data_IF_324482184974
#
_entry.id   IF_324482184974
#
_cell.length_a   1.000
_cell.length_b   1.000
_cell.length_c   1.000
_cell.angle_alpha   90.00
_cell.angle_beta   90.00
_cell.angle_gamma   90.00
#
_symmetry.space_group_name_H-M   'P 1'
#
loop_
_entity.id
_entity.type
_entity.pdbx_description
1 polymer ?
#
# COMPACT_ATOMS: atom_id res chain seq x y z
N UNK A 1 72.94 -48.36 -69.93
CA UNK A 1 71.48 -48.75 -69.17
C UNK A 1 72.41 -47.83 -67.99
N UNK A 2 73.58 -48.01 -67.40
CA UNK A 2 73.82 -47.22 -66.05
C UNK A 2 73.46 -46.08 -66.15
N UNK A 3 73.84 -44.87 -67.35
CA UNK A 3 73.90 -43.79 -66.86
C UNK A 3 72.63 -43.35 -66.91
N UNK A 4 71.10 -43.65 -67.25
CA UNK A 4 69.61 -43.04 -67.15
C UNK A 4 69.50 -43.34 -65.81
N UNK A 5 69.50 -44.43 -65.09
CA UNK A 5 69.33 -44.60 -63.49
C UNK A 5 69.65 -43.60 -62.66
N UNK A 6 71.06 -43.36 -62.89
CA UNK A 6 71.59 -42.16 -62.62
C UNK A 6 71.04 -40.97 -62.56
N UNK A 7 70.73 -39.97 -63.55
CA UNK A 7 69.73 -39.21 -63.88
C UNK A 7 68.76 -39.09 -63.55
N UNK A 8 67.45 -39.94 -63.55
CA UNK A 8 66.42 -40.32 -62.69
C UNK A 8 66.62 -39.85 -61.20
N UNK A 9 67.39 -41.06 -60.90
CA UNK A 9 67.79 -40.81 -59.15
C UNK A 9 68.34 -39.22 -59.09
N UNK A 10 68.85 -38.62 -59.84
CA UNK A 10 69.46 -37.26 -59.38
C UNK A 10 68.53 -36.84 -59.42
N UNK A 11 67.65 -36.39 -59.96
CA UNK A 11 65.89 -35.60 -60.78
C UNK A 11 65.64 -35.93 -59.10
N UNK A 12 65.12 -37.36 -58.90
CA UNK A 12 64.07 -37.67 -57.66
C UNK A 12 65.26 -36.57 -56.41
N UNK A 13 66.04 -36.83 -56.52
CA UNK A 13 66.85 -36.48 -55.37
C UNK A 13 66.49 -35.16 -54.68
N UNK A 14 66.43 -34.40 -56.50
CA UNK A 14 66.60 -32.49 -56.18
C UNK A 14 64.92 -32.34 -55.97
N UNK A 15 63.89 -32.62 -56.08
CA UNK A 15 62.80 -32.65 -56.46
C UNK A 15 62.17 -33.08 -54.85
N UNK A 16 62.58 -33.77 -54.45
CA UNK A 16 62.38 -34.31 -52.90
C UNK A 16 62.76 -33.37 -51.89
N UNK A 17 64.67 -32.98 -52.44
CA UNK A 17 65.14 -31.82 -51.16
C UNK A 17 64.40 -30.15 -51.25
N UNK A 18 63.99 -29.90 -52.55
CA UNK A 18 63.11 -28.76 -52.63
C UNK A 18 62.03 -28.68 -52.39
N UNK A 19 61.27 -30.08 -52.38
CA UNK A 19 59.81 -30.22 -51.68
C UNK A 19 59.71 -30.01 -49.87
N UNK A 20 60.61 -31.00 -49.53
CA UNK A 20 61.48 -30.29 -47.87
C UNK A 20 61.98 -29.33 -47.27
N UNK A 21 62.59 -28.88 -48.13
CA UNK A 21 63.16 -27.53 -47.71
C UNK A 21 61.79 -26.06 -48.00
N UNK A 22 60.93 -26.59 -49.18
CA UNK A 22 59.68 -25.90 -48.91
C UNK A 22 58.87 -26.11 -47.63
N UNK A 23 58.94 -27.19 -47.23
CA UNK A 23 57.83 -27.32 -46.46
C UNK A 23 58.73 -27.07 -45.42
N UNK A 24 60.12 -27.16 -44.88
CA UNK A 24 60.65 -26.92 -43.86
C UNK A 24 60.46 -25.17 -43.79
N UNK A 25 61.13 -24.00 -45.16
CA UNK A 25 60.80 -23.06 -44.95
C UNK A 25 59.60 -22.52 -44.26
N UNK A 26 57.96 -23.26 -45.02
CA UNK A 26 56.91 -22.86 -44.45
C UNK A 26 56.44 -23.39 -43.36
N UNK A 27 56.78 -24.20 -42.76
CA UNK A 27 57.23 -24.36 -41.11
C UNK A 27 57.87 -23.01 -40.74
N UNK A 28 58.93 -22.76 -40.92
CA UNK A 28 60.20 -21.83 -40.10
C UNK A 28 59.31 -20.61 -40.50
N UNK A 29 58.88 -20.17 -41.37
CA UNK A 29 58.27 -19.02 -41.55
C UNK A 29 56.55 -18.21 -40.97
N UNK A 30 55.73 -19.49 -41.35
CA UNK A 30 54.45 -19.18 -41.03
C UNK A 30 54.06 -19.45 -39.14
N UNK A 31 55.07 -19.32 -38.64
CA UNK A 31 54.83 -20.00 -36.85
C UNK A 31 54.15 -18.59 -36.69
N UNK A 32 52.73 -18.93 -35.65
CA UNK A 32 52.05 -17.71 -35.98
C UNK A 32 53.29 -17.28 -34.30
N UNK A 33 53.28 -15.77 -34.51
CA UNK A 33 54.22 -14.83 -33.50
C UNK A 33 53.31 -14.72 -32.32
N UNK A 34 53.49 -15.85 -30.84
CA UNK A 34 53.29 -16.44 -30.03
C UNK A 34 53.56 -14.86 -29.24
N UNK A 35 54.36 -14.29 -28.85
CA UNK A 35 53.95 -12.67 -28.71
C UNK A 35 52.56 -11.92 -29.29
N UNK A 36 52.36 -12.37 -30.90
CA UNK A 36 51.48 -11.01 -31.44
C UNK A 36 49.95 -12.16 -30.49
N UNK A 37 49.66 -13.35 -30.72
CA UNK A 37 48.71 -14.06 -30.28
C UNK A 37 48.26 -13.89 -28.78
N UNK A 38 49.70 -13.35 -28.08
CA UNK A 38 49.17 -13.05 -26.49
C UNK A 38 49.17 -11.65 -26.46
N UNK A 39 49.03 -10.55 -27.51
CA UNK A 39 48.42 -9.41 -27.64
C UNK A 39 47.28 -8.92 -27.86
N UNK A 40 46.67 -10.07 -28.51
CA UNK A 40 44.98 -9.98 -28.58
C UNK A 40 43.96 -9.38 -27.74
N UNK A 41 43.02 -8.76 -28.05
CA UNK A 41 42.11 -7.96 -27.07
C UNK A 41 41.75 -9.27 -25.69
N UNK A 42 41.46 -10.56 -26.09
CA UNK A 42 41.13 -11.77 -25.65
C UNK A 42 42.16 -12.10 -24.31
N UNK A 43 43.35 -11.93 -24.99
CA UNK A 43 44.63 -12.64 -23.83
C UNK A 43 45.06 -11.52 -23.24
N UNK A 44 44.26 -9.96 -23.30
CA UNK A 44 44.98 -9.01 -22.66
C UNK A 44 44.54 -9.58 -21.04
N UNK A 45 43.55 -9.65 -20.97
CA UNK A 45 42.93 -10.66 -19.64
C UNK A 45 43.53 -11.84 -18.84
N UNK A 46 44.96 -12.03 -19.18
CA UNK A 46 45.81 -13.31 -18.95
C UNK A 46 47.14 -12.66 -18.56
N UNK A 47 47.83 -13.37 -18.07
CA UNK A 47 49.74 -12.61 -17.95
C UNK A 47 49.95 -14.17 -17.88
N UNK A 48 50.90 -14.04 -18.96
CA UNK A 48 51.93 -15.43 -18.97
C UNK A 48 53.20 -15.03 -19.03
N UNK A 49 53.30 -16.05 -17.93
CA UNK A 49 54.83 -16.37 -17.29
C UNK A 49 55.59 -17.23 -17.63
N UNK A 50 57.19 -17.40 -18.01
CA UNK A 50 57.82 -17.94 -18.24
C UNK A 50 59.05 -18.42 -17.39
N UNK A 51 58.70 -19.72 -17.15
CA UNK A 51 59.61 -20.22 -15.89
C UNK A 51 61.25 -20.94 -16.38
N UNK A 52 62.28 -19.53 -15.74
CA UNK A 52 63.53 -19.79 -16.10
C UNK A 52 64.15 -21.35 -15.65
N UNK A 53 64.52 -22.26 -16.28
CA UNK A 53 65.67 -23.33 -15.44
C UNK A 53 65.44 -24.70 -16.87
N UNK A 54 65.98 -25.95 -16.02
CA UNK A 54 66.42 -27.15 -17.48
C UNK A 54 65.07 -27.60 -17.65
N UNK A 55 64.06 -27.48 -17.90
CA UNK A 55 62.83 -27.54 -18.52
C UNK A 55 61.37 -26.03 -18.45
N UNK A 56 61.73 -25.30 -19.61
CA UNK A 56 60.51 -24.20 -19.17
C UNK A 56 58.97 -24.21 -19.24
N UNK A 57 58.37 -24.14 -18.18
CA UNK A 57 56.45 -23.93 -18.51
C UNK A 57 56.65 -22.63 -18.58
N UNK A 58 55.08 -22.38 -19.25
CA UNK A 58 54.47 -21.37 -19.26
C UNK A 58 53.05 -21.12 -17.98
N UNK A 59 53.34 -20.79 -17.42
CA UNK A 59 52.31 -20.62 -16.33
C UNK A 59 51.28 -19.21 -16.79
N UNK A 60 50.25 -19.52 -16.53
CA UNK A 60 48.96 -18.73 -17.25
C UNK A 60 48.28 -17.92 -16.25
N UNK A 61 48.10 -17.06 -15.43
CA UNK A 61 47.40 -15.99 -14.36
C UNK A 61 46.48 -15.28 -15.22
N UNK A 62 45.19 -15.57 -14.67
CA UNK A 62 44.07 -14.93 -14.71
C UNK A 62 44.38 -12.98 -14.59
N UNK A 63 44.05 -12.31 -14.71
CA UNK A 63 43.84 -10.91 -14.69
C UNK A 63 42.68 -10.17 -13.89
N UNK A 64 41.37 -11.01 -14.12
CA UNK A 64 40.08 -10.78 -13.76
C UNK A 64 39.71 -12.41 -12.53
N UNK A 65 39.13 -11.81 -11.55
CA UNK A 65 38.11 -12.64 -10.99
C UNK A 65 37.16 -13.27 -11.21
N UNK A 66 37.00 -14.81 -10.80
CA UNK A 66 35.78 -15.58 -11.56
C UNK A 66 34.83 -15.81 -10.32
N UNK A 67 35.39 -14.73 -9.08
CA UNK A 67 34.39 -15.31 -8.03
C UNK A 67 33.87 -13.21 -7.47
N UNK A 68 32.62 -12.76 -7.75
CA UNK A 68 32.09 -12.19 -7.86
C UNK A 68 32.10 -10.78 -6.50
N UNK A 69 32.14 -12.43 -5.57
CA UNK A 69 32.60 -11.54 -3.87
C UNK A 69 34.39 -11.37 -3.81
N UNK A 70 35.10 -11.62 -4.44
CA UNK A 70 36.22 -11.36 -4.08
C UNK A 70 37.19 -10.80 -5.57
N UNK A 71 36.98 -9.89 -6.08
CA UNK A 71 37.80 -9.39 -6.80
C UNK A 71 39.05 -9.38 -7.14
N UNK A 72 39.72 -9.86 -5.56
CA UNK A 72 41.52 -10.02 -5.62
C UNK A 72 41.61 -11.61 -5.83
N UNK A 73 40.79 -12.60 -6.42
CA UNK A 73 41.16 -13.83 -6.33
C UNK A 73 41.72 -14.11 -8.07
N UNK A 74 42.87 -13.61 -7.83
CA UNK A 74 43.68 -14.28 -9.43
C UNK A 74 43.91 -15.47 -9.98
N UNK A 75 42.52 -16.54 -9.97
CA UNK A 75 43.01 -17.33 -10.46
C UNK A 75 44.30 -18.41 -11.06
N UNK A 76 44.75 -19.70 -11.22
CA UNK A 76 45.50 -19.57 -12.42
C UNK A 76 45.09 -21.02 -12.88
N UNK A 77 45.14 -20.69 -14.41
CA UNK A 77 44.48 -21.41 -15.62
C UNK A 77 45.32 -22.83 -15.79
N UNK A 78 46.56 -22.81 -15.75
CA UNK A 78 47.70 -24.03 -15.57
C UNK A 78 48.89 -23.58 -15.74
N UNK A 79 49.97 -24.34 -15.93
CA UNK A 79 51.39 -24.50 -16.53
C UNK A 79 51.54 -25.37 -17.34
N UNK A 80 51.80 -25.23 -18.46
CA UNK A 80 51.66 -25.61 -19.51
C UNK A 80 53.36 -25.80 -20.26
N UNK A 81 54.02 -26.76 -21.42
CA UNK A 81 55.57 -26.70 -21.89
C UNK A 81 55.56 -25.90 -22.63
N UNK A 82 54.42 -25.66 -23.62
CA UNK A 82 54.89 -24.98 -24.90
C UNK A 82 53.91 -23.44 -24.81
N UNK A 83 54.18 -22.42 -25.39
CA UNK A 83 53.10 -21.00 -25.53
C UNK A 83 51.74 -21.80 -26.22
N UNK A 84 52.05 -22.03 -27.11
CA UNK A 84 50.81 -21.91 -27.65
C UNK A 84 49.46 -23.48 -27.00
N UNK A 85 50.03 -23.98 -26.29
CA UNK A 85 49.26 -25.00 -25.39
C UNK A 85 48.93 -23.91 -23.83
N UNK A 86 49.70 -23.00 -23.68
CA UNK A 86 49.47 -21.88 -22.83
C UNK A 86 47.79 -20.87 -23.58
N UNK A 87 48.19 -20.57 -24.53
CA UNK A 87 47.52 -19.46 -25.43
C UNK A 87 46.13 -20.38 -25.68
N UNK A 88 45.82 -21.62 -25.78
CA UNK A 88 44.45 -21.94 -26.30
C UNK A 88 44.04 -22.86 -25.07
N UNK A 89 44.70 -23.18 -23.58
CA UNK A 89 44.15 -23.38 -22.84
C UNK A 89 43.40 -21.96 -21.91
N UNK A 90 43.99 -20.53 -22.62
CA UNK A 90 43.49 -19.45 -21.87
C UNK A 90 42.55 -19.25 -22.74
N UNK A 91 42.11 -19.58 -24.07
CA UNK A 91 40.81 -18.89 -24.68
C UNK A 91 40.10 -20.08 -24.40
N UNK A 92 40.59 -21.04 -23.93
CA UNK A 92 39.54 -22.33 -23.64
C UNK A 92 38.14 -21.93 -22.64
N UNK A 93 39.45 -21.56 -21.83
CA UNK A 93 39.22 -21.09 -20.37
C UNK A 93 37.98 -19.83 -20.41
N UNK A 94 38.19 -18.53 -20.95
CA UNK A 94 37.83 -17.51 -21.27
C UNK A 94 36.15 -18.12 -21.97
N UNK A 95 36.32 -19.21 -22.87
CA UNK A 95 35.04 -19.51 -23.75
C UNK A 95 34.06 -19.92 -22.77
N UNK A 96 34.35 -20.95 -21.65
CA UNK A 96 34.14 -21.63 -20.63
C UNK A 96 33.72 -20.75 -19.44
N UNK A 97 34.23 -19.51 -19.26
CA UNK A 97 33.36 -18.29 -18.30
C UNK A 97 32.33 -17.71 -19.49
N UNK A 98 32.77 -17.42 -20.57
CA UNK A 98 31.68 -16.66 -20.91
C UNK A 98 30.23 -17.34 -21.16
N UNK A 99 30.56 -18.65 -21.54
CA UNK A 99 28.98 -19.70 -21.23
C UNK A 99 28.62 -19.64 -20.20
N UNK A 100 29.62 -20.08 -18.93
CA UNK A 100 29.00 -20.22 -17.61
C UNK A 100 27.82 -18.58 -17.18
N UNK A 101 28.73 -17.50 -17.68
CA UNK A 101 27.92 -16.22 -17.44
C UNK A 101 26.56 -15.98 -17.99
N UNK A 102 26.71 -16.53 -19.86
CA UNK A 102 25.87 -16.25 -20.44
C UNK A 102 24.47 -17.36 -19.61
N UNK A 103 24.89 -18.56 -19.01
CA UNK A 103 24.08 -19.27 -19.14
C UNK A 103 23.09 -18.99 -17.25
N UNK A 104 24.16 -18.32 -16.21
CA UNK A 104 23.69 -17.38 -15.34
C UNK A 104 22.74 -16.23 -15.35
N UNK A 105 23.34 -15.44 -16.08
CA UNK A 105 22.59 -14.87 -16.66
C UNK A 105 20.95 -14.48 -17.71
N UNK A 106 21.11 -15.97 -18.21
CA UNK A 106 19.80 -16.37 -18.70
C UNK A 106 18.72 -17.01 -17.81
N UNK A 107 19.21 -17.96 -16.84
CA UNK A 107 18.53 -18.53 -15.39
C UNK A 107 18.20 -17.06 -15.04
N UNK A 108 18.82 -15.91 -14.89
CA UNK A 108 18.36 -15.11 -13.98
C UNK A 108 17.44 -14.28 -14.26
N UNK A 109 17.36 -14.04 -15.66
CA UNK A 109 16.54 -13.14 -16.46
C UNK A 109 15.39 -13.86 -16.63
N UNK A 110 15.05 -15.26 -16.84
CA UNK A 110 13.53 -15.94 -17.03
C UNK A 110 12.99 -16.14 -15.37
N UNK A 111 14.01 -16.27 -14.22
CA UNK A 111 13.54 -16.14 -12.77
C UNK A 111 12.72 -14.38 -12.48
N UNK A 112 13.57 -13.49 -13.03
CA UNK A 112 12.99 -12.63 -12.60
C UNK A 112 11.33 -12.03 -13.45
N UNK A 113 11.56 -12.62 -14.89
CA UNK A 113 10.49 -12.33 -15.56
C UNK A 113 9.35 -13.38 -15.21
N UNK A 114 9.63 -14.16 -15.03
CA UNK A 114 8.42 -15.07 -13.89
C UNK A 114 8.15 -14.34 -12.39
N UNK A 115 9.09 -13.54 -11.81
CA UNK A 115 8.71 -12.73 -10.68
C UNK A 115 7.41 -11.50 -10.94
N UNK A 116 8.09 -10.86 -12.31
CA UNK A 116 7.60 -10.10 -12.53
C UNK A 116 6.14 -10.01 -12.75
N UNK A 117 5.84 -11.42 -13.55
CA UNK A 117 4.28 -12.12 -13.86
C UNK A 117 3.44 -11.83 -12.68
N UNK A 118 4.35 -12.57 -11.16
CA UNK A 118 3.79 -12.97 -10.26
C UNK A 118 2.95 -11.49 -9.77
N UNK A 119 4.79 -10.72 -9.57
CA UNK A 119 3.71 -9.16 -8.75
C UNK A 119 2.72 -8.54 -9.58
N UNK A 120 2.78 -8.33 -11.11
CA UNK A 120 1.61 -7.75 -11.54
C UNK A 120 0.53 -8.44 -11.24
N UNK A 121 0.19 -9.44 -11.44
CA UNK A 121 -0.80 -10.39 -10.57
C UNK A 121 -1.56 -9.90 -9.73
N UNK A 122 -0.65 -10.08 -8.56
CA UNK A 122 -0.43 -9.75 -7.14
C UNK A 122 -0.95 -8.34 -6.96
N UNK A 123 -0.17 -7.09 -7.69
CA UNK A 123 -0.96 -5.91 -8.20
C UNK A 123 -2.62 -5.38 -8.37
N UNK A 124 -2.59 -6.43 -9.63
CA UNK A 124 -3.89 -6.47 -10.27
C UNK A 124 -4.81 -6.57 -9.12
N UNK A 125 -4.76 -7.74 -7.97
CA UNK A 125 -5.54 -7.85 -7.37
C UNK A 125 -5.86 -6.86 -6.19
N UNK A 126 -4.64 -6.40 -5.29
CA UNK A 126 -4.57 -6.08 -4.54
C UNK A 126 -5.33 -4.15 -4.78
N UNK A 127 -5.15 -3.51 -6.33
CA UNK A 127 -5.92 -2.71 -6.65
C UNK A 127 -7.21 -3.17 -6.84
N UNK A 128 -8.20 -4.26 -7.41
CA UNK A 128 -9.35 -4.50 -7.20
C UNK A 128 -10.08 -4.51 -5.99
N UNK A 129 -9.14 -5.39 -5.05
CA UNK A 129 -9.53 -5.32 -3.48
C UNK A 129 -9.90 -4.05 -2.85
N UNK A 130 -8.78 -2.84 -3.46
CA UNK A 130 -8.65 -1.30 -2.71
C UNK A 130 -10.05 -0.90 -3.26
N UNK A 131 -10.38 -1.12 -4.23
CA UNK A 131 -11.32 -0.74 -5.11
C UNK A 131 -12.75 -0.59 -4.63
N UNK A 132 -13.39 -2.13 -4.34
CA UNK A 132 -14.14 -2.43 -3.45
C UNK A 132 -14.47 -2.38 -2.17
N UNK A 133 -13.01 -2.06 -1.35
CA UNK A 133 -13.42 -1.45 0.07
C UNK A 133 -13.27 -0.05 0.17
N UNK A 134 -13.27 0.94 -1.44
CA UNK A 134 -13.23 1.85 -1.30
C UNK A 134 -15.14 2.48 -1.64
N UNK A 135 -15.36 1.31 -2.55
CA UNK A 135 -17.21 1.43 -2.50
C UNK A 135 -17.74 0.95 -1.58
N UNK A 136 -17.25 0.00 -0.32
CA UNK A 136 -18.22 -0.16 0.84
C UNK A 136 -18.07 0.90 1.74
N UNK A 137 -17.16 1.29 2.03
CA UNK A 137 -16.67 2.49 2.47
C UNK A 137 -17.83 4.04 2.04
N UNK A 138 -17.86 4.18 0.66
CA UNK A 138 -18.68 5.25 0.48
C UNK A 138 -19.79 4.85 0.78
N UNK A 139 -20.73 3.85 0.63
CA UNK A 139 -22.01 3.54 0.65
C UNK A 139 -21.69 3.71 2.32
N UNK A 140 -21.51 3.37 3.08
CA UNK A 140 -21.27 3.64 4.45
C UNK A 140 -21.20 4.95 5.12
N UNK A 141 -20.66 5.53 4.08
CA UNK A 141 -20.60 6.79 4.70
C UNK A 141 -21.67 7.72 4.16
N UNK A 142 -22.59 7.20 2.75
CA UNK A 142 -23.75 8.01 2.50
C UNK A 142 -24.58 7.36 3.33
N UNK A 143 -24.37 6.20 4.37
CA UNK A 143 -25.87 5.70 5.04
C UNK A 143 -25.54 6.48 6.09
N UNK A 144 -24.13 6.98 6.87
CA UNK A 144 -23.87 7.71 7.70
C UNK A 144 -24.35 8.76 7.77
N UNK A 145 -24.07 9.30 6.73
CA UNK A 145 -24.66 11.01 6.31
C UNK A 145 -26.24 10.77 6.44
N UNK A 146 -26.80 10.20 5.60
CA UNK A 146 -28.26 9.97 5.49
C UNK A 146 -28.80 10.09 7.17
N UNK A 147 -28.31 9.11 8.27
CA UNK A 147 -29.06 8.83 9.47
C UNK A 147 -28.22 9.93 10.67
N UNK A 148 -27.19 10.73 10.19
CA UNK A 148 -27.15 12.05 11.17
C UNK A 148 -28.41 13.09 10.82
N UNK A 149 -28.07 13.46 9.52
CA UNK A 149 -29.58 14.59 8.95
C UNK A 149 -30.58 13.71 9.39
N UNK A 150 -31.39 12.99 9.65
CA UNK A 150 -32.62 12.31 9.96
C UNK A 150 -32.64 12.38 11.55
N UNK A 151 -31.27 12.14 11.88
CA UNK A 151 -31.24 12.46 13.77
C UNK A 151 -31.61 14.15 13.86
N UNK A 152 -30.74 15.01 13.10
CA UNK A 152 -30.57 16.03 13.30
C UNK A 152 -32.17 16.53 13.27
N UNK A 153 -32.71 16.24 12.47
CA UNK A 153 -34.33 16.74 12.16
C UNK A 153 -35.13 16.08 13.09
N UNK A 154 -34.82 14.96 14.18
CA UNK A 154 -36.04 14.35 14.65
C UNK A 154 -35.29 15.36 16.23
N UNK A 155 -34.19 15.65 16.25
CA UNK A 155 -34.03 16.70 17.26
C UNK A 155 -34.12 17.98 17.34
N UNK A 156 -34.03 18.64 16.01
CA UNK A 156 -34.60 19.72 15.72
C UNK A 156 -36.25 19.59 16.69
N UNK A 157 -37.04 18.81 15.81
CA UNK A 157 -38.43 18.50 16.07
C UNK A 157 -38.46 18.35 17.39
N UNK A 158 -37.99 17.48 17.95
CA UNK A 158 -38.02 17.52 19.64
C UNK A 158 -37.71 19.12 20.24
N UNK A 159 -36.82 19.43 20.16
CA UNK A 159 -36.55 20.86 20.78
C UNK A 159 -37.28 21.68 20.46
N UNK A 160 -37.91 21.92 19.40
CA UNK A 160 -39.74 22.78 19.04
C UNK A 160 -40.62 22.29 19.95
N UNK A 161 -40.86 21.17 19.78
CA UNK A 161 -41.73 20.42 20.99
C UNK A 161 -42.16 21.10 22.12
N UNK A 162 -40.97 20.64 22.83
CA UNK A 162 -40.08 21.11 24.18
C UNK A 162 -40.67 22.56 24.65
N UNK A 163 -40.36 23.62 23.52
CA UNK A 163 -40.63 24.77 23.92
C UNK A 163 -42.02 25.31 24.04
N UNK A 164 -43.28 24.29 23.04
CA UNK A 164 -44.48 24.41 22.66
C UNK A 164 -44.88 23.63 24.40
N UNK A 165 -44.55 22.93 24.54
CA UNK A 165 -45.22 22.50 25.69
C UNK A 165 -44.90 22.82 26.93
N UNK A 166 -43.51 23.81 27.19
CA UNK A 166 -43.18 24.81 28.37
C UNK A 166 -43.85 25.81 28.03
N UNK A 167 -44.57 26.63 26.93
CA UNK A 167 -45.49 27.86 26.66
C UNK A 167 -46.65 27.65 27.15
N UNK A 168 -47.32 26.00 26.72
CA UNK A 168 -48.59 25.96 26.85
C UNK A 168 -48.34 25.78 28.50
N UNK A 169 -47.72 24.82 29.24
CA UNK A 169 -46.93 24.65 30.87
C UNK A 169 -47.39 26.03 31.34
N UNK A 170 -46.58 27.11 30.74
CA UNK A 170 -46.57 28.28 31.27
C UNK A 170 -48.08 29.32 31.54
N UNK A 171 -48.59 28.57 30.40
CA UNK A 171 -50.08 29.79 30.18
C UNK A 171 -51.13 28.76 30.76
N UNK A 172 -51.26 27.64 30.98
CA UNK A 172 -51.93 26.82 32.16
C UNK A 172 -51.92 26.78 33.58
N UNK A 173 -50.27 27.44 33.61
CA UNK A 173 -50.09 27.62 35.40
C UNK A 173 -50.78 29.19 35.54
N UNK A 174 -50.72 30.33 34.63
CA UNK A 174 -51.60 31.79 35.23
C UNK A 174 -53.15 31.13 35.18
N UNK A 175 -53.50 30.56 34.07
CA UNK A 175 -55.02 30.11 34.09
C UNK A 175 -55.51 29.51 34.97
N UNK A 176 -54.61 28.78 35.84
CA UNK A 176 -54.53 27.67 37.39
C UNK A 176 -54.61 28.98 38.47
N UNK A 177 -53.59 30.05 38.17
CA UNK A 177 -53.67 31.21 39.14
C UNK A 177 -54.87 32.23 38.75
N UNK A 178 -55.19 32.58 37.75
CA UNK A 178 -56.38 33.43 37.42
C UNK A 178 -57.68 32.58 38.05
N UNK A 179 -57.90 31.67 38.05
CA UNK A 179 -59.00 30.80 38.26
C UNK A 179 -59.11 30.70 39.63
N UNK A 180 -57.79 30.57 40.40
CA UNK A 180 -58.33 30.15 42.37
C UNK A 180 -58.10 31.87 42.31
N UNK A 181 -57.94 33.00 41.88
CA UNK A 181 -57.98 33.94 42.42
C UNK A 181 -59.83 34.57 42.38
N UNK A 182 -60.54 34.31 40.81
CA UNK A 182 -62.05 34.23 40.99
C UNK A 182 -62.72 33.46 41.97
N UNK A 183 -62.04 32.19 42.14
CA UNK A 183 -62.77 31.42 43.43
C UNK A 183 -62.62 31.92 44.43
N UNK A 184 -61.87 32.64 45.17
CA UNK A 184 -61.57 33.19 46.24
C UNK A 184 -62.41 34.43 46.28
N UNK A 185 -62.25 35.54 45.37
CA UNK A 185 -63.67 36.13 45.19
C UNK A 185 -64.45 35.75 45.26
N UNK A 186 -65.21 34.99 44.41
CA UNK A 186 -66.82 34.29 44.52
C UNK A 186 -66.71 33.44 46.17
N UNK A 187 -66.11 33.17 46.83
CA UNK A 187 -66.11 32.68 47.90
C UNK A 187 -66.39 33.82 48.85
N UNK A 188 -65.79 34.86 48.78
CA UNK A 188 -66.42 36.03 49.44
C UNK A 188 -66.82 36.58 49.30
N UNK A 189 -67.56 36.58 48.41
CA UNK A 189 -69.44 37.52 48.03
C UNK A 189 -70.11 36.61 48.26
N UNK A 190 -69.80 34.90 48.78
CA UNK A 190 -70.72 34.38 49.06
C UNK A 190 -70.99 34.31 50.47
N UNK A 191 -69.74 34.71 50.91
CA UNK A 191 -70.26 34.79 52.67
C UNK A 191 -70.69 35.99 53.04
N UNK A 192 -70.67 37.24 51.80
CA UNK A 192 -70.99 38.42 51.94
C UNK A 192 -72.73 38.45 52.20
N UNK A 193 -73.01 37.91 51.24
CA UNK A 193 -74.22 37.37 50.29
C UNK A 193 -75.34 37.01 51.61
N UNK A 194 -74.56 35.68 52.30
CA UNK A 194 -74.99 35.28 53.62
C UNK A 194 -74.72 36.00 54.83
N UNK A 195 -74.03 37.24 55.01
CA UNK A 195 -74.49 37.99 56.24
C UNK A 195 -75.61 39.51 55.75
N UNK A 196 -75.76 39.59 54.68
CA UNK A 196 -76.63 40.09 54.26
C UNK A 196 -78.24 39.51 54.54
N UNK A 197 -78.06 38.32 53.82
CA UNK A 197 -79.13 37.36 54.34
C UNK A 197 -79.66 37.38 55.25
N UNK A 198 -78.57 37.02 56.57
CA UNK A 198 -79.06 36.84 57.67
C UNK A 198 -79.41 37.84 58.23
N UNK A 199 -78.75 39.47 57.76
CA UNK A 199 -79.23 40.49 58.54
C UNK A 199 -80.47 40.82 57.99
N UNK A 200 -80.96 40.59 56.49
CA UNK A 200 -82.39 41.45 56.13
C UNK A 200 -83.30 40.40 56.81
N UNK A 201 -83.28 39.21 57.09
CA UNK A 201 -83.66 37.82 57.90
C UNK A 201 -84.33 38.45 59.34
N UNK A 202 -83.58 39.05 60.40
CA UNK A 202 -82.92 39.61 61.03
C UNK A 202 -84.24 40.68 61.18
N UNK A 203 -84.01 41.86 60.34
CA UNK A 203 -84.90 42.75 60.05
C UNK A 203 -86.60 42.33 59.48
N UNK A 204 -86.58 41.94 58.83
CA UNK A 204 -87.87 41.09 58.35
C UNK A 204 -88.95 40.60 59.73
N UNK A 205 -87.87 39.73 60.97
CA UNK A 205 -88.37 39.03 61.74
C UNK A 205 -89.04 40.15 62.85
N UNK A 206 -88.09 41.13 62.99
CA UNK A 206 -88.53 42.37 63.62
C UNK A 206 -89.83 43.17 63.07
N UNK A 207 -89.25 43.80 62.04
CA UNK A 207 -90.86 44.17 61.11
C UNK A 207 -91.90 43.51 61.44
N UNK A 208 -92.42 41.87 61.32
CA UNK A 208 -93.18 40.85 61.87
C UNK A 208 -93.59 41.29 63.14
N UNK A 209 -93.05 41.04 64.02
CA UNK A 209 -93.19 40.95 65.50
C UNK A 209 -93.78 42.49 65.88
N UNK A 210 -93.33 43.37 65.00
CA UNK A 210 -93.38 45.08 65.21
C UNK A 210 -95.24 44.95 64.67
N UNK A 211 -95.61 44.45 63.25
CA UNK A 211 -96.55 44.45 62.75
C UNK A 211 -97.86 43.42 63.88
N UNK A 212 -97.34 42.10 64.41
CA UNK A 212 -97.95 41.38 65.74
C UNK A 212 -98.60 42.83 66.61
N UNK A 213 -97.36 43.34 67.02
CA UNK A 213 -98.12 43.99 68.23
C UNK A 213 -98.52 44.87 67.83
N UNK A 214 -98.50 45.86 66.88
CA UNK A 214 -99.34 47.05 66.27
C UNK A 214 -100.90 46.14 65.90
N UNK A 215 -101.34 45.12 65.43
CA UNK A 215 -102.75 44.39 65.39
C UNK A 215 -102.94 43.86 66.42
N UNK A 216 -102.32 43.81 67.44
CA UNK A 216 -102.80 43.48 69.02
C UNK A 216 -103.62 44.69 70.20
N UNK A 217 -102.86 45.62 69.28
CA UNK A 217 -103.16 47.12 69.95
C UNK A 217 -104.07 47.54 69.64
N UNK A 218 -104.51 47.30 68.01
CA UNK A 218 -105.82 47.52 67.17
C UNK A 218 -106.71 46.95 67.40
N UNK A 219 -106.62 45.94 67.87
CA UNK A 219 -107.28 44.57 68.66
C UNK A 219 -107.91 44.78 69.84
N UNK A 220 -107.52 45.67 70.78
CA UNK A 220 -107.56 46.54 71.95
C UNK A 220 -108.30 47.38 72.28
N UNK A 221 -107.99 48.81 71.03
CA UNK A 221 -108.75 49.66 71.52
C UNK A 221 -110.21 49.82 70.19
N UNK A 222 -110.34 48.34 69.42
CA UNK A 222 -111.45 47.65 69.32
C UNK A 222 -112.95 47.26 70.05
N UNK A 223 -112.06 46.97 71.18
CA UNK A 223 -113.14 46.90 72.38
C UNK A 223 -113.54 48.00 73.59
#
# INVERSE_FOLDING_TARGET
MKSLIFKVSTVLVTVVSVTLMAAALSVYFAHPDATSEMNTLAMLNYDFQQSTGENPMWTVKRRFSVVAADSKERGTVGSYKTVYEAITKSHEDLATQMVSQKTEKGSLKTSVAEQLVKFDASQQQDVQAIGDRVAILQAEAEQWQTQVQARSDEAQAISVNTLEVREETAARRTDVLRLRHELEEARTDLFRLNEILRHDTDQLLRVELENQALDQRLQQLQQ
#
